data_IF_425391461226
#
_entry.id   IF_425391461226
#
_cell.length_a   1.000
_cell.length_b   1.000
_cell.length_c   1.000
_cell.angle_alpha   90.00
_cell.angle_beta   90.00
_cell.angle_gamma   90.00
#
_symmetry.space_group_name_H-M   'P 1'
#
loop_
_entity.id
_entity.type
_entity.pdbx_description
1 polymer ?
#
# COMPACT_ATOMS: atom_id res chain seq x y z
N UNK A 1 15.93 3.51 37.54
CA UNK A 1 16.52 2.11 36.56
C UNK A 1 15.77 1.69 35.30
N UNK A 2 17.36 2.67 34.63
CA UNK A 2 17.12 2.55 32.99
C UNK A 2 16.55 1.50 32.73
N UNK A 3 15.23 1.18 31.82
CA UNK A 3 15.06 -0.19 31.09
C UNK A 3 15.31 1.06 29.59
N UNK A 4 16.76 -0.40 29.43
CA UNK A 4 17.60 -0.70 27.98
C UNK A 4 16.27 -0.89 27.50
N UNK A 5 15.97 -0.40 26.00
CA UNK A 5 15.32 -0.51 25.31
C UNK A 5 15.90 -1.35 24.25
N UNK A 6 15.75 -2.65 24.20
CA UNK A 6 17.09 -4.08 23.29
C UNK A 6 16.09 -3.09 21.55
N UNK A 7 17.35 -2.85 21.26
CA UNK A 7 17.12 -2.75 19.91
C UNK A 7 16.90 -3.53 19.15
N UNK A 8 15.30 -3.51 18.40
CA UNK A 8 14.91 -4.24 17.44
C UNK A 8 16.07 -4.88 16.62
N UNK A 9 16.18 -6.38 15.97
CA UNK A 9 16.98 -7.16 15.95
C UNK A 9 17.36 -6.24 14.45
N UNK A 10 18.28 -5.53 13.65
CA UNK A 10 18.56 -4.91 12.76
C UNK A 10 18.64 -6.26 11.73
N UNK A 11 17.96 -6.39 10.69
CA UNK A 11 18.01 -7.81 9.73
C UNK A 11 18.60 -7.18 8.40
N UNK A 12 20.08 -7.37 9.24
CA UNK A 12 21.24 -7.51 8.01
C UNK A 12 21.08 -8.96 7.02
N UNK A 13 20.00 -9.49 6.45
CA UNK A 13 19.48 -10.28 5.38
C UNK A 13 20.11 -9.89 3.63
N UNK A 14 21.09 -9.63 3.05
CA UNK A 14 21.17 -9.59 1.98
C UNK A 14 20.34 -10.62 0.69
N UNK A 15 19.54 -11.49 1.53
CA UNK A 15 18.75 -12.30 1.01
C UNK A 15 17.02 -12.30 1.92
N UNK A 16 16.20 -12.14 0.52
CA UNK A 16 14.81 -11.92 1.07
C UNK A 16 14.74 -13.34 1.49
N UNK A 17 13.85 -13.55 2.34
CA UNK A 17 13.74 -14.84 3.48
C UNK A 17 12.85 -15.59 2.62
N UNK A 18 13.03 -16.68 2.30
CA UNK A 18 12.12 -17.83 1.36
C UNK A 18 10.57 -17.50 1.79
N UNK A 19 9.82 -16.95 1.16
CA UNK A 19 8.43 -16.35 1.63
C UNK A 19 7.34 -17.32 0.78
N UNK A 20 5.96 -17.59 1.13
CA UNK A 20 4.90 -17.65 0.22
C UNK A 20 4.72 -17.02 -0.84
N UNK A 21 4.94 -15.88 -0.46
CA UNK A 21 4.74 -14.77 -1.64
C UNK A 21 5.74 -14.94 -2.73
N UNK A 22 7.13 -14.95 -2.49
CA UNK A 22 8.45 -15.35 -3.51
C UNK A 22 7.89 -16.89 -4.15
N UNK A 23 7.28 -17.66 -3.28
CA UNK A 23 7.22 -18.98 -4.11
C UNK A 23 5.78 -18.66 -4.80
N UNK A 24 4.87 -18.46 -4.36
CA UNK A 24 3.52 -17.58 -5.39
C UNK A 24 4.15 -17.12 -6.60
N UNK A 25 4.91 -15.83 -6.53
CA UNK A 25 5.51 -15.10 -7.65
C UNK A 25 6.51 -16.32 -8.39
N UNK A 26 7.12 -16.96 -8.22
CA UNK A 26 8.00 -17.15 -9.23
C UNK A 26 7.15 -18.53 -9.58
N UNK A 27 5.80 -19.16 -9.25
CA UNK A 27 5.52 -20.46 -9.73
C UNK A 27 4.22 -19.20 -10.80
N UNK A 28 3.97 -18.53 -10.94
CA UNK A 28 2.97 -17.35 -11.66
C UNK A 28 3.86 -16.59 -12.32
N UNK A 29 5.49 -16.25 -12.61
CA UNK A 29 6.31 -16.48 -13.33
C UNK A 29 6.70 -16.89 -14.76
N UNK A 30 6.53 -18.35 -14.03
CA UNK A 30 7.13 -19.53 -14.47
C UNK A 30 5.62 -20.42 -15.23
N UNK A 31 5.72 -21.10 -14.10
CA UNK A 31 4.39 -22.31 -14.75
C UNK A 31 3.21 -21.98 -14.94
N UNK A 32 2.81 -20.58 -14.35
CA UNK A 32 1.37 -20.22 -14.81
C UNK A 32 1.20 -18.62 -15.51
N UNK A 33 2.27 -18.58 -16.18
CA UNK A 33 2.24 -17.90 -16.98
C UNK A 33 2.24 -18.52 -18.80
N UNK A 34 0.94 -17.92 -19.00
CA UNK A 34 0.44 -18.37 -21.05
C UNK A 34 1.78 -18.68 -21.98
N UNK A 35 3.02 -17.86 -21.88
CA UNK A 35 3.95 -18.01 -22.81
C UNK A 35 4.85 -19.08 -22.30
N UNK A 36 5.40 -19.30 -20.93
CA UNK A 36 6.52 -20.24 -20.64
C UNK A 36 5.58 -21.93 -20.91
N UNK A 37 3.80 -21.73 -20.59
CA UNK A 37 3.11 -22.87 -20.50
C UNK A 37 2.82 -23.69 -22.27
N UNK A 38 2.82 -22.44 -23.01
CA UNK A 38 2.89 -22.51 -24.65
C UNK A 38 4.46 -23.21 -25.02
N UNK A 39 5.63 -22.93 -24.37
CA UNK A 39 6.93 -23.50 -25.28
C UNK A 39 6.88 -24.87 -24.59
N UNK A 40 6.21 -25.17 -23.59
CA UNK A 40 6.34 -26.79 -23.57
C UNK A 40 6.02 -27.42 -24.89
N UNK A 41 4.41 -27.64 -25.81
CA UNK A 41 4.04 -28.29 -26.41
C UNK A 41 5.11 -27.69 -27.99
N UNK A 42 5.74 -26.75 -27.71
CA UNK A 42 6.42 -26.13 -29.30
C UNK A 42 7.74 -26.98 -29.03
N UNK A 43 8.34 -26.93 -27.87
CA UNK A 43 9.28 -28.31 -27.90
C UNK A 43 9.30 -29.35 -28.23
N UNK A 44 8.02 -30.28 -26.87
CA UNK A 44 8.02 -31.35 -27.72
C UNK A 44 7.27 -31.58 -29.56
N UNK A 45 6.88 -30.67 -29.77
CA UNK A 45 6.74 -30.33 -31.82
C UNK A 45 8.08 -30.24 -32.22
N UNK A 46 8.91 -29.43 -31.69
CA UNK A 46 10.64 -29.07 -32.56
C UNK A 46 11.23 -30.54 -32.48
N UNK A 47 10.89 -31.56 -31.09
CA UNK A 47 11.70 -33.08 -31.26
C UNK A 47 10.47 -34.08 -32.31
N UNK A 48 9.75 -33.44 -32.92
CA UNK A 48 8.64 -34.13 -33.98
C UNK A 48 8.19 -35.52 -33.27
N UNK A 49 7.78 -35.15 -32.17
CA UNK A 49 6.36 -35.65 -31.40
C UNK A 49 5.22 -35.78 -31.77
N UNK A 50 4.57 -36.70 -32.23
CA UNK A 50 2.98 -36.49 -32.65
C UNK A 50 1.98 -36.09 -31.84
N UNK A 51 0.99 -35.35 -32.54
CA UNK A 51 0.02 -34.60 -32.25
C UNK A 51 -1.36 -35.75 -30.95
N UNK A 52 -1.13 -36.79 -31.15
CA UNK A 52 -1.66 -37.66 -30.32
C UNK A 52 -0.88 -38.25 -29.39
N UNK A 53 -0.13 -38.02 -29.08
CA UNK A 53 0.95 -38.60 -27.93
C UNK A 53 0.49 -37.83 -26.78
N UNK A 54 0.35 -39.21 -25.48
CA UNK A 54 -0.51 -38.39 -24.62
C UNK A 54 0.42 -37.18 -24.06
N UNK A 55 2.03 -37.15 -23.75
CA UNK A 55 2.58 -35.88 -23.02
C UNK A 55 2.12 -34.11 -24.07
N UNK A 56 2.00 -34.70 -25.09
CA UNK A 56 1.97 -33.49 -26.02
C UNK A 56 0.32 -32.87 -25.93
N UNK A 57 -0.97 -33.73 -25.89
CA UNK A 57 -2.28 -33.59 -25.18
C UNK A 57 -2.37 -32.98 -24.08
N UNK A 58 -1.82 -33.36 -23.06
CA UNK A 58 -1.72 -32.68 -21.32
C UNK A 58 -1.13 -31.57 -21.71
N UNK A 59 0.01 -31.52 -22.37
CA UNK A 59 0.75 -29.84 -22.34
C UNK A 59 0.06 -29.02 -23.04
N UNK A 60 -0.96 -29.01 -24.30
CA UNK A 60 -1.80 -28.36 -25.04
C UNK A 60 -2.48 -28.14 -24.05
N UNK A 61 -3.28 -29.08 -23.60
CA UNK A 61 -4.46 -29.03 -22.39
C UNK A 61 -3.97 -27.87 -21.56
N UNK A 62 -3.31 -27.96 -20.54
CA UNK A 62 -2.17 -27.29 -19.57
C UNK A 62 -2.52 -25.59 -20.26
N UNK A 63 -1.79 -25.73 -21.40
CA UNK A 63 -1.34 -24.35 -21.51
C UNK A 63 -2.52 -23.54 -22.18
N UNK A 64 -3.80 -24.40 -22.90
CA UNK A 64 -4.87 -23.70 -22.75
C UNK A 64 -5.30 -23.35 -21.94
N UNK A 65 -5.32 -24.17 -20.47
CA UNK A 65 -6.32 -23.86 -19.21
C UNK A 65 -5.60 -22.53 -18.92
N UNK A 66 -4.06 -22.61 -18.83
CA UNK A 66 -3.71 -21.27 -18.19
C UNK A 66 -3.85 -20.36 -18.79
N UNK A 67 -4.03 -19.71 -20.44
CA UNK A 67 -4.64 -19.43 -21.26
C UNK A 67 -6.08 -18.68 -20.65
N UNK A 68 -6.73 -19.63 -20.63
CA UNK A 68 -8.50 -19.51 -20.40
C UNK A 68 -7.94 -18.26 -18.93
N UNK A 69 -7.79 -18.83 -17.94
CA UNK A 69 -7.57 -18.41 -16.76
C UNK A 69 -6.42 -16.59 -16.73
N UNK A 70 -5.45 -16.72 -17.47
CA UNK A 70 -4.82 -15.64 -17.61
C UNK A 70 -5.89 -14.89 -18.63
N UNK A 71 -6.34 -15.05 -19.71
CA UNK A 71 -7.93 -13.86 -19.82
C UNK A 71 -9.02 -14.08 -19.44
N UNK A 72 -9.57 -14.71 -18.56
CA UNK A 72 -10.45 -14.62 -17.63
C UNK A 72 -9.89 -13.43 -16.74
N UNK A 73 -8.60 -13.37 -15.59
CA UNK A 73 -8.29 -12.42 -15.28
C UNK A 73 -7.86 -10.94 -15.61
N UNK A 74 -7.73 -10.67 -17.54
CA UNK A 74 -7.86 -9.81 -18.07
C UNK A 74 -9.00 -9.22 -18.20
N UNK A 75 -10.29 -10.04 -18.22
CA UNK A 75 -11.50 -9.86 -18.66
C UNK A 75 -12.53 -9.34 -17.24
N UNK A 76 -12.01 -10.43 -16.30
CA UNK A 76 -12.13 -9.47 -14.98
C UNK A 76 -11.63 -8.16 -14.23
N UNK A 77 -10.61 -7.68 -14.81
CA UNK A 77 -9.61 -6.36 -14.43
C UNK A 77 -10.31 -5.43 -15.33
N UNK A 78 -10.53 -5.90 -16.18
CA UNK A 78 -11.60 -5.01 -17.38
C UNK A 78 -12.86 -4.65 -17.32
N UNK A 79 -13.24 -5.58 -16.52
CA UNK A 79 -15.33 -5.47 -16.12
C UNK A 79 -14.76 -4.60 -14.67
N UNK A 80 -13.94 -4.88 -13.56
CA UNK A 80 -13.74 -4.11 -12.03
C UNK A 80 -13.38 -2.90 -12.46
N UNK A 81 -12.60 -2.40 -13.10
CA UNK A 81 -11.68 -1.79 -13.34
C UNK A 81 -12.03 -0.61 -14.03
N UNK A 82 -12.48 -1.45 -15.27
CA UNK A 82 -12.97 -0.13 -16.30
C UNK A 82 -11.26 -0.04 -17.22
N UNK A 83 -11.45 1.02 -18.26
CA UNK A 83 -10.41 1.77 -19.28
C UNK A 83 -9.42 2.42 -18.57
N UNK A 84 -8.35 2.38 -18.84
CA UNK A 84 -7.24 3.32 -17.60
C UNK A 84 -7.22 4.85 -18.32
N UNK A 85 -7.41 6.05 -17.72
CA UNK A 85 -6.91 7.26 -18.00
C UNK A 85 -5.54 7.55 -18.48
N UNK A 86 -5.71 8.51 -19.40
CA UNK A 86 -4.09 8.87 -19.50
C UNK A 86 -3.42 9.32 -19.16
N UNK A 87 -1.91 9.25 -18.41
CA UNK A 87 -1.33 10.19 -17.75
C UNK A 87 0.03 11.04 -18.00
N UNK A 88 0.36 11.70 -18.18
CA UNK A 88 1.41 12.59 -18.13
C UNK A 88 1.83 13.26 -17.24
N UNK A 89 3.22 13.03 -16.35
CA UNK A 89 3.95 13.35 -15.69
C UNK A 89 4.30 14.92 -15.81
N UNK A 90 3.97 15.58 -16.54
CA UNK A 90 4.54 16.88 -16.89
C UNK A 90 3.18 17.59 -16.56
N UNK A 91 1.63 17.16 -16.51
CA UNK A 91 0.54 17.96 -16.30
C UNK A 91 -0.03 17.67 -14.98
N UNK A 92 0.60 15.93 -14.34
CA UNK A 92 0.40 15.82 -13.13
C UNK A 92 1.07 16.40 -12.20
N UNK A 93 0.19 17.10 -10.77
CA UNK A 93 0.37 17.60 -9.40
C UNK A 93 0.01 16.66 -8.91
N UNK A 94 0.72 16.02 -7.68
CA UNK A 94 0.42 15.09 -7.06
C UNK A 94 0.84 15.44 -5.55
N UNK A 95 -0.51 15.61 -5.35
CA UNK A 95 -0.40 15.92 -3.48
C UNK A 95 -0.19 14.58 -2.53
N UNK A 96 1.05 14.73 -2.06
CA UNK A 96 0.81 13.11 -0.65
C UNK A 96 0.63 13.70 0.66
N UNK A 97 -0.25 13.01 1.03
CA UNK A 97 -0.08 13.33 2.90
C UNK A 97 0.78 12.09 3.72
N UNK A 98 1.34 12.73 4.63
CA UNK A 98 2.51 12.06 5.44
C UNK A 98 3.65 11.59 4.56
N UNK A 99 4.28 12.95 3.87
CA UNK A 99 4.92 12.68 2.74
C UNK A 99 6.59 12.86 3.42
N UNK A 100 6.85 13.38 4.64
CA UNK A 100 7.87 13.34 5.24
C UNK A 100 9.13 12.25 5.77
N UNK A 101 7.96 10.94 5.48
CA UNK A 101 9.38 9.77 6.04
C UNK A 101 7.87 8.55 5.24
N UNK A 102 8.92 7.28 5.63
CA UNK A 102 8.56 6.20 5.25
C UNK A 102 7.86 6.15 3.98
N UNK A 103 6.50 5.27 3.71
CA UNK A 103 6.33 5.02 2.19
C UNK A 103 5.71 6.29 1.67
N UNK A 104 5.44 7.45 2.27
CA UNK A 104 4.94 8.46 1.69
C UNK A 104 6.20 9.42 1.29
N UNK A 105 7.35 9.54 2.01
CA UNK A 105 8.62 10.26 1.45
C UNK A 105 9.41 9.07 0.21
N UNK A 106 9.23 8.22 0.32
CA UNK A 106 10.08 7.01 -0.68
C UNK A 106 9.07 7.37 -2.42
N UNK A 107 7.36 7.75 -2.57
CA UNK A 107 6.97 8.31 -3.26
C UNK A 107 7.33 9.48 -3.76
N UNK A 108 7.28 10.38 -2.98
CA UNK A 108 7.83 11.97 -3.27
C UNK A 108 9.15 11.91 -3.73
N UNK A 109 9.67 11.31 -3.23
CA UNK A 109 11.31 11.45 -4.12
C UNK A 109 11.51 10.49 -5.09
N UNK A 110 10.58 9.10 -5.45
CA UNK A 110 10.53 8.95 -6.71
C UNK A 110 10.15 9.88 -7.92
N UNK A 111 8.71 10.64 -7.62
CA UNK A 111 8.01 11.50 -8.55
C UNK A 111 8.91 12.42 -9.00
N UNK A 112 9.51 13.41 -7.96
CA UNK A 112 10.50 14.17 -7.95
C UNK A 112 11.60 13.78 -8.63
N UNK A 113 11.93 13.18 -9.21
CA UNK A 113 13.44 12.39 -9.76
C UNK A 113 12.67 12.25 -10.86
N UNK A 114 11.51 11.86 -11.28
CA UNK A 114 11.05 11.32 -12.59
C UNK A 114 10.34 12.92 -13.12
N UNK A 115 10.50 13.90 -12.38
CA UNK A 115 10.07 15.58 -13.14
C UNK A 115 8.67 15.71 -12.86
N UNK A 116 8.06 14.93 -12.24
CA UNK A 116 6.73 15.20 -11.91
C UNK A 116 6.73 16.39 -10.48
N UNK A 117 5.20 17.09 -10.77
CA UNK A 117 5.33 18.28 -9.68
C UNK A 117 4.65 17.53 -8.49
N UNK A 118 5.39 17.59 -7.27
CA UNK A 118 4.95 17.25 -5.95
C UNK A 118 4.62 17.96 -5.06
N UNK A 119 3.67 17.99 -4.63
CA UNK A 119 3.08 18.42 -3.07
C UNK A 119 2.91 17.59 -1.74
N UNK A 120 4.10 18.13 -0.33
CA UNK A 120 4.01 17.06 0.54
C UNK A 120 3.82 17.48 1.63
N UNK A 121 2.27 17.19 2.02
CA UNK A 121 1.82 17.63 3.43
C UNK A 121 2.23 16.77 4.52
N UNK A 122 3.18 17.13 5.28
CA UNK A 122 3.06 16.68 6.66
C UNK A 122 3.24 17.59 7.88
N UNK A 123 3.16 17.34 9.26
CA UNK A 123 3.36 18.48 10.40
C UNK A 123 4.84 18.53 10.53
N UNK A 124 5.55 17.24 10.33
CA UNK A 124 7.35 17.41 10.50
C UNK A 124 7.72 18.18 9.40
N UNK A 125 8.85 18.77 9.17
CA UNK A 125 9.75 19.54 8.24
C UNK A 125 10.29 18.49 7.62
N UNK A 126 9.91 18.75 6.58
CA UNK A 126 11.08 17.39 5.45
C UNK A 126 12.48 17.90 5.59
N UNK A 127 13.30 17.16 5.77
CA UNK A 127 14.59 17.54 5.48
C UNK A 127 15.57 17.88 4.13
N UNK A 128 14.78 17.21 3.08
CA UNK A 128 15.30 17.33 2.03
C UNK A 128 14.12 17.91 1.01
N UNK A 129 13.45 18.89 1.75
CA UNK A 129 12.11 19.70 1.66
C UNK A 129 12.33 20.27 -0.13
N UNK A 130 13.39 20.75 -0.36
CA UNK A 130 13.64 21.09 -2.02
C UNK A 130 13.55 20.41 -2.81
N UNK A 131 14.07 18.91 -3.03
CA UNK A 131 14.44 17.80 -3.97
C UNK A 131 13.83 18.53 -5.33
N UNK A 132 14.36 18.13 -6.31
CA UNK A 132 14.23 18.82 -7.17
C UNK A 132 12.80 18.14 -7.89
N UNK A 133 11.26 18.81 -8.21
CA UNK A 133 10.45 18.74 -8.29
C UNK A 133 9.49 18.75 -7.24
N UNK A 134 10.02 18.66 -5.83
CA UNK A 134 9.46 18.76 -4.32
C UNK A 134 8.90 19.74 -3.65
N UNK A 135 7.91 20.21 -3.38
CA UNK A 135 7.34 21.07 -2.64
C UNK A 135 6.81 20.63 -0.72
N UNK A 136 7.20 20.79 -0.24
CA UNK A 136 7.03 20.51 1.21
C UNK A 136 5.52 21.83 1.96
N UNK A 137 5.11 21.36 2.17
CA UNK A 137 3.87 22.27 3.32
C UNK A 137 3.35 21.61 4.36
N UNK A 138 4.03 22.42 5.22
CA UNK A 138 3.42 22.22 6.66
C UNK A 138 1.86 22.45 6.90
N UNK A 139 1.11 20.84 7.16
CA UNK A 139 0.11 21.26 7.28
C UNK A 139 -0.08 19.95 8.69
N UNK A 140 -1.36 19.85 9.58
CA UNK A 140 -1.80 18.76 10.21
C UNK A 140 -2.78 18.29 9.59
N UNK A 141 -3.02 17.35 8.63
CA UNK A 141 -4.83 16.98 7.45
C UNK A 141 -5.49 16.61 9.13
N UNK A 142 -5.84 16.72 10.50
CA UNK A 142 -6.45 16.70 11.31
C UNK A 142 -7.50 18.28 11.26
N UNK A 143 -6.51 18.82 10.53
CA UNK A 143 -7.25 20.47 11.19
C UNK A 143 -8.46 20.64 9.19
N UNK A 144 -9.45 20.85 8.68
CA UNK A 144 -9.76 21.17 7.72
C UNK A 144 -9.42 22.62 7.29
N UNK A 145 -9.24 23.48 8.15
CA UNK A 145 -8.62 24.88 7.61
C UNK A 145 -7.57 25.15 6.96
N UNK A 146 -5.90 24.45 7.73
CA UNK A 146 -5.24 24.28 7.16
C UNK A 146 -5.09 23.71 5.86
N UNK A 147 -6.07 22.42 6.00
CA UNK A 147 -5.90 21.54 4.62
C UNK A 147 -6.32 22.61 3.05
N UNK A 148 -7.54 23.09 3.73
CA UNK A 148 -8.25 24.28 2.47
C UNK A 148 -7.47 25.02 2.18
N UNK A 149 -6.34 25.76 3.27
CA UNK A 149 -5.41 26.68 2.98
C UNK A 149 -4.09 26.57 2.20
N UNK A 150 -3.61 25.16 2.76
CA UNK A 150 -2.81 24.55 1.88
C UNK A 150 -3.31 23.84 0.10
N UNK A 151 -4.35 23.71 0.18
CA UNK A 151 -5.14 23.48 -0.98
C UNK A 151 -4.74 24.57 -1.93
N UNK A 152 -4.96 25.83 -1.77
CA UNK A 152 -4.62 26.99 -2.36
C UNK A 152 -3.04 27.31 -2.37
N UNK A 153 -2.92 27.57 -2.03
CA UNK A 153 -0.89 27.64 -1.96
C UNK A 153 -0.70 26.45 -2.80
N UNK A 154 -1.06 24.95 -3.26
CA UNK A 154 -0.63 23.87 -3.67
C UNK A 154 -1.26 24.53 -5.23
N UNK A 155 -2.45 24.98 -5.28
CA UNK A 155 -2.73 25.84 -7.02
C UNK A 155 -2.24 26.73 -7.62
N UNK A 156 -1.88 27.84 -6.46
CA UNK A 156 -1.27 28.88 -6.70
C UNK A 156 0.33 28.24 -7.13
N UNK A 157 1.06 28.16 -6.19
CA UNK A 157 2.26 27.83 -6.72
C UNK A 157 2.79 26.32 -7.48
N UNK A 158 1.83 25.07 -7.96
CA UNK A 158 1.81 23.92 -8.75
C UNK A 158 1.40 23.89 -9.36
N UNK A 159 0.04 24.47 -9.20
CA UNK A 159 -1.11 24.06 -9.93
C UNK A 159 -2.26 23.38 -10.08
N UNK A 160 -3.47 22.69 -10.33
CA UNK A 160 -4.39 22.03 -9.74
C UNK A 160 -4.27 20.48 -9.47
N UNK A 161 -4.22 19.97 -8.42
CA UNK A 161 -4.17 18.60 -8.11
C UNK A 161 -4.86 17.35 -8.79
N UNK A 162 -4.03 17.39 -9.37
CA UNK A 162 -4.70 15.83 -10.47
C UNK A 162 -4.60 14.03 -9.32
N UNK A 163 -3.31 14.17 -8.93
CA UNK A 163 -3.03 13.23 -7.71
C UNK A 163 -3.19 13.37 -6.56
N UNK A 164 -4.78 12.52 -5.51
CA UNK A 164 -4.30 12.59 -4.10
C UNK A 164 -3.78 11.13 -3.50
N UNK A 165 -2.70 11.15 -3.40
CA UNK A 165 -2.23 10.25 -1.91
C UNK A 165 -2.59 10.33 -0.57
N UNK A 166 -3.74 10.06 0.18
CA UNK A 166 -4.27 9.92 1.39
C UNK A 166 -3.36 8.26 2.05
N UNK A 167 -2.11 8.78 2.89
CA UNK A 167 -1.11 8.46 3.17
C UNK A 167 -0.69 8.35 4.51
N UNK A 168 -0.72 9.91 5.23
CA UNK A 168 -1.08 10.07 6.65
C UNK A 168 -1.52 9.00 8.00
N UNK A 169 -1.02 8.79 8.52
CA UNK A 169 -1.57 8.12 9.60
C UNK A 169 -0.16 7.62 10.65
N UNK A 170 -1.15 7.49 12.21
CA UNK A 170 -0.44 7.57 13.70
C UNK A 170 -0.68 6.24 14.22
N UNK A 171 -0.02 5.71 14.84
CA UNK A 171 -0.25 4.39 15.80
C UNK A 171 -0.02 4.47 17.21
N UNK A 172 -1.05 3.60 17.89
CA UNK A 172 -0.38 4.08 19.54
C UNK A 172 0.20 2.69 20.51
N UNK A 173 -0.32 1.33 19.57
CA UNK A 173 -0.28 0.23 20.09
C UNK A 173 -0.19 0.03 21.69
N UNK A 174 -1.34 0.90 21.82
CA UNK A 174 -1.71 0.40 23.54
C UNK A 174 -3.47 -0.44 23.21
N UNK A 175 -3.62 -1.18 24.10
CA UNK A 175 -4.49 -1.95 24.63
C UNK A 175 -5.40 -0.97 25.03
N UNK A 176 -7.12 -0.91 24.58
CA UNK A 176 -7.95 -0.32 24.48
C UNK A 176 -8.43 0.40 26.07
N UNK A 177 -8.02 -0.60 26.94
CA UNK A 177 -8.12 -0.48 28.60
C UNK A 177 -7.21 0.59 29.09
N UNK A 178 -5.94 0.74 28.12
CA UNK A 178 -4.52 1.59 28.52
C UNK A 178 -4.88 2.76 28.03
N UNK A 179 -5.53 2.97 26.59
CA UNK A 179 -5.42 3.92 26.18
C UNK A 179 -6.74 4.98 26.69
N UNK A 180 -5.94 6.60 26.25
CA UNK A 180 -6.98 7.39 26.78
C UNK A 180 -7.87 7.93 25.78
N UNK A 181 -9.17 8.63 25.90
CA UNK A 181 -9.76 8.81 25.19
C UNK A 181 -10.01 9.53 23.71
N UNK A 182 -8.59 10.47 24.44
CA UNK A 182 -7.67 11.63 23.26
C UNK A 182 -7.26 10.97 22.61
N UNK A 183 -6.63 9.53 22.60
CA UNK A 183 -5.40 8.89 22.00
C UNK A 183 -6.47 8.29 21.12
N UNK A 184 -7.55 7.85 21.00
CA UNK A 184 -8.97 7.22 20.42
C UNK A 184 -9.43 7.93 19.41
N UNK A 185 -9.36 9.58 19.53
CA UNK A 185 -9.71 10.31 18.94
C UNK A 185 -8.70 10.89 18.15
N UNK A 186 -8.11 10.81 18.28
CA UNK A 186 -6.21 11.66 17.97
C UNK A 186 -6.20 10.67 16.20
N UNK A 187 -6.73 9.32 16.91
CA UNK A 187 -6.50 8.15 16.02
C UNK A 187 -7.41 7.84 14.58
N UNK A 188 -8.51 8.47 15.24
CA UNK A 188 -9.54 8.45 14.34
C UNK A 188 -9.55 9.58 13.92
N UNK A 189 -9.53 10.97 13.89
CA UNK A 189 -9.27 12.23 13.39
C UNK A 189 -8.10 12.15 12.12
N UNK A 190 -6.84 11.31 12.63
CA UNK A 190 -5.31 11.21 11.99
C UNK A 190 -5.99 9.80 10.54
N UNK A 191 -6.09 8.94 10.79
CA UNK A 191 -6.55 8.13 10.13
C UNK A 191 -7.60 7.55 9.16
N UNK A 192 -8.25 8.49 9.44
CA UNK A 192 -9.86 8.13 9.06
C UNK A 192 -10.73 9.64 8.76
N UNK A 193 -10.73 10.60 9.52
CA UNK A 193 -11.61 11.50 9.23
C UNK A 193 -10.86 12.50 8.22
N UNK A 194 -9.25 12.94 8.11
CA UNK A 194 -8.51 13.18 7.58
C UNK A 194 -8.52 12.98 6.50
N UNK A 195 -8.73 11.86 6.08
CA UNK A 195 -9.10 11.22 4.49
C UNK A 195 -10.72 12.30 3.83
N UNK A 196 -11.43 12.31 4.58
CA UNK A 196 -12.73 13.49 4.26
C UNK A 196 -12.11 14.72 3.66
N UNK A 197 -11.44 14.83 4.82
CA UNK A 197 -11.27 16.42 4.87
C UNK A 197 -10.46 17.11 3.55
N UNK A 198 -9.49 16.10 2.93
CA UNK A 198 -8.94 15.81 2.24
C UNK A 198 -9.62 15.45 0.71
N UNK A 199 -10.10 14.89 0.61
CA UNK A 199 -11.11 14.08 -0.71
C UNK A 199 -12.31 15.47 -0.33
N UNK A 200 -12.71 16.00 0.44
CA UNK A 200 -13.42 17.02 0.08
C UNK A 200 -13.02 18.06 -0.22
N UNK A 201 -11.85 18.54 -0.05
CA UNK A 201 -10.75 19.61 -0.47
C UNK A 201 -10.20 19.45 -1.95
N UNK A 202 -9.65 17.91 -2.87
CA UNK A 202 -9.21 18.48 -3.44
C UNK A 202 -10.14 17.57 -5.04
N UNK A 203 -11.08 16.22 -4.51
CA UNK A 203 -11.66 16.14 -5.33
C UNK A 203 -12.62 16.98 -6.18
N UNK A 204 -12.89 17.92 -5.83
CA UNK A 204 -13.90 18.68 -6.77
C UNK A 204 -12.73 19.06 -7.70
N UNK A 205 -11.80 19.86 -8.03
CA UNK A 205 -10.94 20.31 -9.14
C UNK A 205 -11.22 19.19 -10.14
N UNK A 206 -10.61 17.60 -8.79
CA UNK A 206 -10.55 16.47 -10.15
C UNK A 206 -11.38 16.59 -10.97
N UNK A 207 -12.86 16.32 -10.19
CA UNK A 207 -13.78 16.03 -10.79
C UNK A 207 -14.63 17.07 -11.86
N UNK A 208 -14.18 18.76 -11.88
CA UNK A 208 -14.28 19.58 -12.87
C UNK A 208 -13.43 19.10 -13.64
N UNK A 209 -12.29 18.34 -13.73
CA UNK A 209 -11.42 18.26 -15.21
C UNK A 209 -11.79 17.17 -15.62
N UNK A 210 -11.49 17.19 -17.41
CA UNK A 210 -11.74 16.50 -18.57
C UNK A 210 -11.18 15.12 -18.19
N UNK A 211 -9.79 15.76 -17.86
CA UNK A 211 -8.92 14.39 -17.89
C UNK A 211 -8.81 14.08 -16.61
N UNK A 212 -9.49 13.81 -15.41
CA UNK A 212 -10.20 13.47 -14.07
C UNK A 212 -8.76 13.52 -13.03
N UNK A 213 -8.43 12.33 -12.37
CA UNK A 213 -7.69 12.30 -11.65
C UNK A 213 -7.06 11.18 -10.85
N UNK A 214 -6.40 10.90 -10.06
CA UNK A 214 -6.12 9.17 -9.03
C UNK A 214 -6.13 9.94 -7.89
N UNK A 215 -7.24 8.89 -7.03
CA UNK A 215 -7.29 8.76 -5.57
C UNK A 215 -6.61 7.39 -5.09
N UNK A 216 -5.55 7.67 -4.48
CA UNK A 216 -4.68 6.92 -3.54
C UNK A 216 -5.49 6.62 -2.03
N UNK A 217 -5.65 5.24 -1.26
CA UNK A 217 -5.88 5.05 -0.20
C UNK A 217 -4.77 4.26 0.68
N UNK A 218 -4.49 4.81 1.26
CA UNK A 218 -3.23 3.87 2.02
C UNK A 218 -4.29 3.24 3.31
N UNK A 219 -4.61 2.20 3.41
CA UNK A 219 -5.33 1.38 4.37
C UNK A 219 -4.26 0.19 4.98
N UNK A 220 -4.82 -1.09 5.34
CA UNK A 220 -4.01 -2.14 6.26
C UNK A 220 -4.87 -3.40 6.24
N UNK A 221 -4.40 -4.03 6.41
CA UNK A 221 -4.67 -5.54 6.51
C UNK A 221 -5.39 -5.73 7.75
N UNK A 222 -5.57 -4.68 8.72
CA UNK A 222 -5.26 -4.88 10.29
C UNK A 222 -6.67 -4.35 10.00
N UNK A 223 -7.52 -3.75 9.62
CA UNK A 223 -8.36 -3.18 9.52
C UNK A 223 -9.69 -4.13 8.56
N UNK A 224 -8.92 -5.46 8.06
CA UNK A 224 -9.81 -6.69 8.34
C UNK A 224 -9.59 -7.62 9.26
N UNK A 225 -8.63 -7.98 9.61
CA UNK A 225 -8.41 -9.03 10.53
C UNK A 225 -8.74 -8.89 12.14
N UNK A 226 -7.86 -7.32 12.46
CA UNK A 226 -7.68 -6.51 14.20
C UNK A 226 -6.58 -7.49 14.43
N UNK A 227 -5.73 -6.68 15.46
CA UNK A 227 -4.74 -7.21 16.55
C UNK A 227 -5.11 -7.16 17.24
N UNK A 228 -4.52 -7.57 18.54
CA UNK A 228 -4.31 -6.75 20.11
C UNK A 228 -3.41 -5.62 19.87
N UNK A 229 -3.70 -4.26 20.87
CA UNK A 229 -3.32 -3.22 20.72
C UNK A 229 -3.42 -2.39 19.58
N UNK A 230 -4.46 -2.98 18.63
CA UNK A 230 -4.66 -1.76 17.42
C UNK A 230 -5.95 -1.24 17.65
N UNK A 231 -6.91 -1.39 17.96
CA UNK A 231 -8.12 -1.62 18.19
C UNK A 231 -8.52 0.03 17.60
N UNK A 232 -8.02 1.15 18.01
CA UNK A 232 -8.32 2.20 17.28
C UNK A 232 -7.71 2.64 15.88
N UNK A 233 -6.91 1.98 15.51
CA UNK A 233 -6.03 2.02 14.24
C UNK A 233 -6.84 0.75 13.27
N UNK A 234 -7.59 -0.19 13.53
CA UNK A 234 -8.23 -1.30 13.04
C UNK A 234 -9.44 -0.27 12.66
N UNK A 235 -10.15 0.23 13.27
CA UNK A 235 -11.52 0.65 13.27
C UNK A 235 -11.29 1.65 12.30
N UNK A 236 -10.03 2.66 12.17
CA UNK A 236 -9.99 3.90 11.62
C UNK A 236 -9.56 2.92 9.83
N UNK A 237 -8.63 1.73 9.74
CA UNK A 237 -8.17 1.67 8.35
C UNK A 237 -9.56 0.36 7.91
N UNK A 238 -10.43 -0.25 8.71
CA UNK A 238 -11.86 -0.43 8.34
C UNK A 238 -12.39 0.28 7.63
N UNK A 239 -12.80 1.44 8.28
CA UNK A 239 -13.43 2.78 7.72
C UNK A 239 -12.92 3.24 6.71
N UNK A 240 -12.04 3.66 6.63
CA UNK A 240 -10.91 4.03 5.17
C UNK A 240 -11.35 3.23 4.18
N UNK A 241 -11.10 1.82 4.48
CA UNK A 241 -11.37 0.97 3.33
C UNK A 241 -13.13 0.97 2.86
N UNK A 242 -14.00 0.84 3.76
CA UNK A 242 -15.34 1.23 3.51
C UNK A 242 -15.86 2.49 2.81
N UNK A 243 -15.34 3.70 3.01
CA UNK A 243 -15.02 5.03 2.49
C UNK A 243 -14.58 4.93 0.66
N UNK A 244 -13.52 4.21 1.23
CA UNK A 244 -13.14 4.11 -0.16
C UNK A 244 -13.62 3.21 -1.08
N UNK A 245 -14.11 2.11 -1.17
CA UNK A 245 -15.37 1.49 -1.77
C UNK A 245 -16.72 2.33 -1.72
N UNK A 246 -17.00 2.62 -0.95
CA UNK A 246 -18.56 3.49 -1.62
C UNK A 246 -17.96 4.89 -2.41
N UNK A 247 -16.82 5.64 -2.18
CA UNK A 247 -16.29 6.73 -3.09
C UNK A 247 -16.05 5.97 -4.39
N UNK A 248 -15.33 5.13 -4.52
CA UNK A 248 -15.10 4.67 -6.00
C UNK A 248 -16.29 4.12 -6.97
N UNK A 249 -17.73 3.40 -6.04
CA UNK A 249 -18.74 3.28 -6.88
C UNK A 249 -19.71 4.74 -7.26
N UNK A 250 -19.35 5.65 -6.39
CA UNK A 250 -20.13 7.04 -6.27
C UNK A 250 -19.57 7.69 -7.78
N UNK A 251 -18.14 7.40 -7.61
CA UNK A 251 -17.19 8.22 -9.15
C UNK A 251 -17.77 7.34 -9.92
N UNK A 252 -18.06 6.04 -10.25
CA UNK A 252 -18.33 5.19 -11.39
C UNK A 252 -19.10 5.20 -12.03
N UNK A 253 -19.99 6.09 -11.30
CA UNK A 253 -21.43 7.01 -11.55
C UNK A 253 -21.43 8.22 -12.26
N UNK A 254 -20.14 8.68 -11.47
CA UNK A 254 -20.41 10.14 -12.14
C UNK A 254 -19.35 10.91 -12.77
N UNK A 255 -18.55 10.16 -12.04
CA UNK A 255 -17.15 10.93 -12.90
C UNK A 255 -16.11 9.93 -13.12
N UNK A 256 -16.87 9.15 -14.54
CA UNK A 256 -16.24 7.83 -14.48
C UNK A 256 -14.09 8.23 -15.16
N UNK A 257 -13.96 9.08 -15.14
CA UNK A 257 -12.69 9.76 -15.56
C UNK A 257 -11.61 9.60 -14.45
N UNK A 258 -11.99 9.73 -13.37
CA UNK A 258 -11.62 9.60 -11.80
C UNK A 258 -10.98 8.07 -11.80
N UNK A 259 -9.87 7.71 -11.40
CA UNK A 259 -9.30 6.61 -10.81
C UNK A 259 -9.23 6.46 -9.51
N UNK A 260 -9.61 5.28 -9.02
CA UNK A 260 -9.12 4.87 -7.41
C UNK A 260 -8.43 3.89 -6.81
N UNK A 261 -7.51 4.06 -6.31
CA UNK A 261 -6.47 3.20 -5.97
C UNK A 261 -6.66 2.77 -4.45
N UNK A 262 -7.06 1.51 -4.10
CA UNK A 262 -7.24 1.03 -2.60
C UNK A 262 -5.56 -0.03 -2.57
N UNK A 263 -5.17 0.46 -1.68
CA UNK A 263 -3.99 0.18 -0.70
C UNK A 263 -3.92 -0.71 0.52
N UNK A 264 -3.49 -1.92 0.42
CA UNK A 264 -4.44 -2.70 2.07
C UNK A 264 -2.33 -3.12 2.41
N UNK A 265 -1.82 -2.78 2.69
CA UNK A 265 -0.58 -2.98 2.70
C UNK A 265 -0.23 -4.53 4.24
N UNK A 266 0.36 -5.34 4.11
CA UNK A 266 0.52 -6.04 5.72
C UNK A 266 1.47 -5.02 5.90
N UNK A 267 2.14 -5.71 7.15
CA UNK A 267 3.21 -5.11 8.25
C UNK A 267 4.43 -4.21 7.26
N UNK A 268 4.67 -3.21 7.40
CA UNK A 268 5.83 -2.29 6.37
C UNK A 268 7.21 -2.04 7.41
N UNK A 269 7.94 -2.25 7.02
CA UNK A 269 9.22 -1.87 7.71
C UNK A 269 9.55 -0.52 7.66
N UNK A 270 8.75 0.40 8.54
CA UNK A 270 8.52 1.85 7.84
C UNK A 270 8.59 2.48 10.02
N UNK A 271 9.17 3.88 9.81
CA UNK A 271 9.23 4.05 11.22
C UNK A 271 8.12 4.10 12.36
N UNK A 272 6.58 4.08 11.54
CA UNK A 272 5.51 3.88 12.05
C UNK A 272 5.16 2.72 12.57
N UNK A 273 6.01 1.62 12.37
CA UNK A 273 5.70 0.01 13.30
C UNK A 273 7.07 -0.17 13.49
N UNK A 274 7.95 0.63 13.95
CA UNK A 274 9.03 0.25 14.68
C UNK A 274 9.12 -0.44 16.13
N UNK A 275 9.90 -1.37 15.84
CA UNK A 275 9.69 -2.38 16.82
C UNK A 275 8.77 -3.53 17.39
N UNK A 276 7.81 -3.35 16.30
CA UNK A 276 6.93 -4.63 15.93
C UNK A 276 7.87 -5.57 15.66
N UNK A 277 7.02 -6.85 16.20
CA UNK A 277 7.94 -8.17 16.15
C UNK A 277 6.94 -8.89 15.30
N UNK A 278 7.77 -9.68 14.14
CA UNK A 278 7.09 -9.79 12.71
C UNK A 278 6.66 -11.59 13.47
N UNK A 279 5.31 -11.73 13.05
CA UNK A 279 4.24 -12.59 13.85
C UNK A 279 5.22 -13.95 13.34
N UNK A 280 5.38 -14.24 12.20
CA UNK A 280 5.94 -15.56 11.23
C UNK A 280 6.63 -14.92 9.92
N UNK A 281 8.18 -14.62 9.40
CA UNK A 281 8.39 -14.40 8.58
C UNK A 281 7.93 -15.01 7.06
N UNK A 282 7.76 -16.57 7.30
CA UNK A 282 7.77 -17.32 5.97
C UNK A 282 5.63 -17.46 5.38
N UNK A 283 4.64 -16.96 6.69
CA UNK A 283 3.26 -16.58 6.33
C UNK A 283 3.54 -15.41 6.22
N UNK A 284 3.56 -14.41 6.87
CA UNK A 284 3.19 -12.51 7.25
C UNK A 284 4.58 -11.97 7.43
N UNK A 285 5.41 -12.03 5.77
CA UNK A 285 6.82 -11.79 5.87
C UNK A 285 6.12 -9.83 6.02
N UNK A 286 7.23 -8.83 5.94
CA UNK A 286 7.40 -7.99 6.28
C UNK A 286 7.41 -7.84 5.12
N UNK A 287 6.29 -6.37 4.28
CA UNK A 287 6.46 -5.94 3.25
C UNK A 287 7.61 -4.94 3.15
N UNK A 288 8.61 -4.57 2.38
CA UNK A 288 9.61 -3.67 2.05
C UNK A 288 8.53 -2.39 1.23
N UNK A 289 8.64 -1.09 2.09
CA UNK A 289 8.04 0.12 1.53
C UNK A 289 8.02 0.51 -0.14
N UNK A 290 9.19 0.30 -0.22
CA UNK A 290 9.43 0.45 -2.11
C UNK A 290 9.02 -0.65 -2.75
N UNK A 291 8.44 -2.11 -2.41
CA UNK A 291 7.74 -3.00 -3.27
C UNK A 291 6.24 -1.73 -3.18
N UNK A 292 5.57 -1.59 -1.99
CA UNK A 292 4.67 -1.02 -2.18
C UNK A 292 4.60 -0.06 -3.23
N UNK A 293 5.58 1.21 -2.90
CA UNK A 293 5.51 2.36 -3.41
C UNK A 293 5.33 2.33 -5.28
N UNK A 294 6.41 1.10 -5.63
CA UNK A 294 6.27 0.60 -7.28
C UNK A 294 4.55 0.24 -7.24
N UNK A 295 4.39 -0.78 -6.75
CA UNK A 295 2.76 -0.74 -6.99
C UNK A 295 1.93 0.37 -7.27
N UNK A 296 2.05 0.99 -6.30
CA UNK A 296 1.11 2.54 -6.02
C UNK A 296 1.64 3.32 -7.53
N UNK A 297 2.77 4.00 -7.88
CA UNK A 297 3.63 4.59 -9.12
C UNK A 297 2.92 3.33 -10.28
N UNK A 298 3.04 2.57 -10.10
CA UNK A 298 2.75 1.41 -11.22
C UNK A 298 1.14 1.62 -11.74
N UNK A 299 -0.04 1.78 -10.45
CA UNK A 299 -1.10 1.93 -10.74
C UNK A 299 -1.26 3.49 -11.16
N UNK A 300 -0.96 4.54 -11.19
CA UNK A 300 -0.90 5.71 -11.10
C UNK A 300 -0.85 6.53 -12.68
N UNK A 301 0.68 5.56 -13.30
CA UNK A 301 1.50 5.64 -14.32
C UNK A 301 0.29 4.70 -15.13
N UNK A 302 -0.06 3.78 -14.88
CA UNK A 302 -1.36 3.41 -16.20
C UNK A 302 -2.60 4.00 -15.76
N UNK A 303 -2.95 5.13 -14.88
CA UNK A 303 -4.16 5.17 -14.93
C UNK A 303 -5.07 4.34 -14.44
N UNK A 304 -4.74 3.46 -14.19
CA UNK A 304 -5.52 2.01 -13.62
C UNK A 304 -6.53 2.36 -12.24
N UNK A 305 -7.95 1.69 -12.14
CA UNK A 305 -8.29 1.84 -10.76
C UNK A 305 -7.59 0.32 -10.65
N UNK A 306 -7.14 0.08 -9.33
CA UNK A 306 -6.60 -0.88 -8.65
C UNK A 306 -7.04 -1.60 -7.12
N UNK A 307 -6.88 -2.67 -6.67
CA UNK A 307 -7.02 -3.09 -5.36
C UNK A 307 -6.12 -3.61 -4.83
N UNK A 308 -4.59 -2.90 -4.42
CA UNK A 308 -3.37 -3.65 -4.45
C UNK A 308 -3.16 -4.04 -2.72
N UNK A 309 -3.46 -5.28 -2.37
CA UNK A 309 -3.25 -5.90 -1.64
C UNK A 309 -1.52 -6.66 -1.33
N UNK A 310 -1.03 -6.27 -0.07
CA UNK A 310 0.92 -7.33 -0.20
C UNK A 310 1.08 -7.34 0.64
N UNK A 311 1.73 -8.30 0.99
CA UNK A 311 2.28 -9.61 0.62
C UNK A 311 0.92 -10.16 0.44
N UNK A 312 1.00 -11.39 -0.34
CA UNK A 312 0.05 -12.37 -0.76
C UNK A 312 -1.39 -12.52 0.27
N UNK A 313 -0.77 -12.74 1.24
CA UNK A 313 -1.70 -12.83 2.50
C UNK A 313 -2.83 -12.29 2.31
N UNK A 314 -2.45 -10.77 2.43
CA UNK A 314 -3.21 -9.44 2.28
C UNK A 314 -4.48 -9.27 1.24
N UNK A 315 -4.00 -10.05 -0.25
CA UNK A 315 -5.24 -10.20 -1.00
C UNK A 315 -6.33 -11.42 -0.66
N UNK A 316 -5.64 -12.32 0.33
CA UNK A 316 -6.63 -13.40 0.46
C UNK A 316 -7.56 -13.53 1.85
N UNK A 317 -7.31 -12.35 2.57
CA UNK A 317 -7.58 -12.12 3.98
C UNK A 317 -8.78 -12.38 4.07
N UNK A 318 -9.81 -11.51 3.27
CA UNK A 318 -11.10 -12.09 3.41
C UNK A 318 -11.70 -13.51 3.34
N UNK A 319 -10.72 -13.79 2.82
CA UNK A 319 -11.15 -15.65 2.53
C UNK A 319 -10.86 -16.36 4.24
N UNK A 320 -10.09 -15.51 4.88
CA UNK A 320 -9.90 -16.03 6.36
C UNK A 320 -11.17 -15.39 7.49
N UNK A 321 -11.52 -14.69 6.84
CA UNK A 321 -13.09 -13.94 7.33
C UNK A 321 -13.78 -14.63 7.33
N UNK A 322 -14.15 -15.92 6.42
CA UNK A 322 -15.29 -16.49 6.04
C UNK A 322 -15.08 -17.94 7.14
N UNK A 323 -13.63 -18.63 6.98
CA UNK A 323 -13.93 -19.11 8.21
C UNK A 323 -14.32 -19.72 9.32
N UNK A 324 -14.68 -20.80 9.89
CA UNK A 324 -15.18 -21.00 11.08
C UNK A 324 -14.00 -20.38 12.34
N UNK A 325 -14.45 -19.91 13.36
CA UNK A 325 -14.06 -19.45 14.95
C UNK A 325 -12.46 -19.84 15.23
N UNK A 326 -13.13 -21.14 15.16
CA UNK A 326 -12.41 -22.09 16.48
C UNK A 326 -10.64 -22.03 15.18
N UNK A 327 -11.30 -22.06 13.86
CA UNK A 327 -10.32 -22.29 12.82
C UNK A 327 -9.27 -20.98 12.90
N UNK A 328 -9.93 -19.48 12.91
CA UNK A 328 -9.60 -18.58 13.05
C UNK A 328 -8.31 -18.01 14.26
N UNK A 329 -9.32 -18.62 15.40
CA UNK A 329 -8.48 -19.18 16.76
C UNK A 329 -6.75 -19.96 16.56
N UNK A 330 -6.85 -20.95 16.05
CA UNK A 330 -5.89 -21.33 15.49
C UNK A 330 -5.44 -20.86 14.78
N UNK A 331 -5.38 -20.30 13.66
CA UNK A 331 -4.43 -19.39 13.07
C UNK A 331 -4.00 -18.77 13.13
N UNK A 332 -4.87 -17.44 14.28
CA UNK A 332 -4.20 -16.46 15.03
C UNK A 332 -2.81 -16.87 15.35
N UNK A 333 -2.78 -17.74 16.35
CA UNK A 333 -2.21 -18.46 17.62
C UNK A 333 -0.93 -18.96 16.91
N UNK A 334 -0.81 -19.22 15.55
CA UNK A 334 -0.09 -20.20 14.71
C UNK A 334 1.00 -18.78 14.18
N UNK A 335 0.10 -17.59 13.59
CA UNK A 335 1.05 -16.49 12.86
C UNK A 335 1.30 -15.70 14.01
N UNK A 336 0.87 -15.73 15.33
CA UNK A 336 1.29 -15.08 16.93
C UNK A 336 1.13 -12.97 16.27
N UNK A 337 0.01 -13.13 15.57
CA UNK A 337 -0.31 -11.49 15.31
C UNK A 337 -0.95 -10.64 16.81
N UNK A 338 -1.38 -11.37 17.48
CA UNK A 338 -1.85 -10.91 18.98
C UNK A 338 -0.45 -10.35 19.96
N UNK A 339 0.58 -10.91 19.35
CA UNK A 339 1.73 -10.59 20.12
C UNK A 339 2.42 -10.01 19.59
N UNK A 340 2.37 -9.44 18.10
CA UNK A 340 3.11 -8.40 17.65
C UNK A 340 3.42 -7.28 18.17
N UNK A 341 2.58 -6.55 18.75
CA UNK A 341 2.71 -5.33 19.27
C UNK A 341 3.47 -5.27 20.73
N UNK A 342 3.73 -6.45 21.28
CA UNK A 342 4.47 -6.32 22.80
C UNK A 342 5.29 -5.62 23.04
N UNK A 343 6.25 -5.09 22.22
CA UNK A 343 7.47 -4.55 22.31
C UNK A 343 7.47 -3.40 21.01
N UNK A 344 6.29 -3.00 20.70
CA UNK A 344 5.93 -1.65 19.65
C UNK A 344 6.58 0.16 20.54
N UNK A 345 7.49 0.00 19.89
CA UNK A 345 8.16 1.49 19.71
C UNK A 345 7.37 2.75 19.02
N UNK A 346 7.20 2.42 17.64
CA UNK A 346 6.83 3.38 17.33
C UNK A 346 7.92 4.50 16.43
N UNK A 347 7.35 5.77 16.11
CA UNK A 347 8.04 6.93 15.55
C UNK A 347 9.14 7.71 16.60
N UNK A 348 8.79 7.89 17.59
CA UNK A 348 9.37 8.43 18.95
C UNK A 348 11.10 7.02 19.11
N UNK A 349 10.87 5.72 19.28
CA UNK A 349 11.53 5.18 19.50
C UNK A 349 12.42 5.04 18.29
N UNK A 350 12.28 5.39 16.65
CA UNK A 350 13.15 5.27 15.76
C UNK A 350 14.31 6.41 15.76
N UNK A 351 13.75 7.52 16.36
CA UNK A 351 14.82 8.49 16.20
C UNK A 351 15.42 8.46 17.57
N UNK A 352 15.08 7.85 18.51
CA UNK A 352 15.99 7.28 19.95
C UNK A 352 16.99 6.72 19.24
N UNK A 353 16.91 5.53 18.87
CA UNK A 353 17.51 4.53 17.64
C UNK A 353 18.85 5.09 16.71
N UNK A 354 18.27 5.81 15.79
CA UNK A 354 19.03 6.99 14.57
C UNK A 354 19.96 8.04 15.95
N UNK A 355 19.54 9.04 16.72
CA UNK A 355 20.51 9.40 17.57
C UNK A 355 21.47 8.90 18.35
N UNK A 356 21.26 7.41 18.81
CA UNK A 356 22.11 6.84 19.46
C UNK A 356 23.07 6.02 18.58
N UNK A 357 23.03 5.71 17.73
CA UNK A 357 23.30 4.64 16.59
C UNK A 357 24.53 5.70 15.76
N UNK A 358 25.83 5.49 16.22
CA UNK A 358 27.09 6.45 15.97
C UNK A 358 26.57 6.50 14.37
N UNK A 359 27.56 7.65 14.04
CA UNK A 359 27.62 7.84 12.70
C UNK A 359 29.00 6.97 11.84
N UNK A 360 28.58 5.96 11.36
CA UNK A 360 29.31 5.33 10.39
C UNK A 360 29.40 5.94 9.31
N UNK A 361 29.97 6.48 8.64
CA UNK A 361 31.17 7.01 7.56
C UNK A 361 31.13 5.77 6.62
N UNK A 362 30.66 5.29 5.84
CA UNK A 362 31.27 4.71 5.01
C UNK A 362 30.95 5.52 3.65
N UNK A 363 32.23 5.31 3.35
CA UNK A 363 32.77 6.16 2.01
C UNK A 363 32.00 5.94 0.58
#
# INVERSE_FOLDING_TARGET
MSERFTAPPQRDSWFAPLSVDLIVKVFKTTFFHPFVAWIIPLCFRAQNMFWDAPPMLVSIAWASFITLCWMAGVINNRLAFGLPREVDLSEEVIVITGGASGLGLLIAEVYGMRGATVAVLDIKEMENGEARGVTYYKCDVTDKDQVARVAADIERDLGTPTVLINNAAIVHGKRLLDMDISEIEKSLATNLISHFYTLKTFLPAMARSEVGGTIVTVSSVIGQVGAAQLTDYAAAKAGISAMHKSLAAELRETHPQIRTVLVTPGQLSTPLFYGVQTPNAFIAPVVEPVDVAKEIISAIDHGHNAAIGMPLYARWVDWYNVLPLGIQAVARRIVGIDAAMKNFVGRSGARHSEKNGGVIQAF
#
